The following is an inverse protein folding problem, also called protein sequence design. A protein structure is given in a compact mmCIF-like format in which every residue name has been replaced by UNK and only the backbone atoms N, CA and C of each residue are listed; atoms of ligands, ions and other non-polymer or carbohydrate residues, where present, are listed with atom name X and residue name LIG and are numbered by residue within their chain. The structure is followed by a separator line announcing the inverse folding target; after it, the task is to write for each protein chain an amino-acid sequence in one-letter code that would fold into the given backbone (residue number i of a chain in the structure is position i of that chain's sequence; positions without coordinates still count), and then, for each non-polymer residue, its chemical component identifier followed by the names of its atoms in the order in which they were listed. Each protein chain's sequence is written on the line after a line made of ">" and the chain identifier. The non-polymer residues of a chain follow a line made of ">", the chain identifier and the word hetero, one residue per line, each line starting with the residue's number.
data_IF_406364475763
#
_entry.id   IF_406364475763
#
_cell.length_a   1.000
_cell.length_b   1.000
_cell.length_c   1.000
_cell.angle_alpha   90.00
_cell.angle_beta   90.00
_cell.angle_gamma   90.00
#
_symmetry.space_group_name_H-M   'P 1'
#
loop_
_entity.id
_entity.type
_entity.pdbx_description
1 polymer ?
#
# COMPACT_ATOMS: atom_id res chain seq x y z
N UNK A 1 17.96 -11.16 -5.47
CA UNK A 1 17.23 -10.46 -4.46
C UNK A 1 15.50 -10.39 -4.16
N UNK A 2 15.51 -10.73 -2.48
CA UNK A 2 14.28 -11.03 -2.23
C UNK A 2 13.59 -10.04 -1.56
N UNK A 3 12.54 -9.82 -2.21
CA UNK A 3 11.50 -8.61 -1.80
C UNK A 3 11.57 -8.63 -0.34
N UNK A 4 11.17 -7.15 -0.07
CA UNK A 4 10.79 -6.91 1.39
C UNK A 4 8.91 -7.59 1.85
N UNK A 5 9.18 -7.58 3.17
CA UNK A 5 8.00 -8.73 3.22
C UNK A 5 6.94 -7.05 3.47
N UNK A 6 5.86 -7.55 3.07
CA UNK A 6 5.04 -6.38 3.21
C UNK A 6 4.80 -5.28 2.50
N UNK A 7 5.84 -4.94 1.57
CA UNK A 7 6.05 -4.07 0.73
C UNK A 7 4.99 -4.39 -0.60
N UNK A 8 4.16 -3.70 -1.33
CA UNK A 8 3.38 -3.24 -2.25
C UNK A 8 4.27 -2.45 -3.20
N UNK A 9 5.22 -2.94 -3.48
CA UNK A 9 5.75 -2.37 -4.63
C UNK A 9 5.86 -3.18 -6.02
N UNK A 10 5.94 -3.24 -7.10
CA UNK A 10 5.99 -3.67 -7.89
C UNK A 10 7.44 -4.29 -8.20
N UNK A 11 7.61 -5.51 -8.17
CA UNK A 11 8.42 -6.61 -7.73
C UNK A 11 9.86 -6.34 -9.19
N UNK A 12 9.10 -5.35 -10.28
CA UNK A 12 10.03 -6.07 -11.60
C UNK A 12 10.17 -3.70 -12.16
N UNK A 13 10.18 -3.63 -11.11
CA UNK A 13 10.17 -1.56 -11.02
C UNK A 13 11.22 -1.44 -10.03
N UNK A 14 12.20 -0.53 -10.41
CA UNK A 14 13.53 0.10 -9.26
C UNK A 14 13.10 0.59 -8.90
N UNK A 15 11.63 1.77 -8.73
CA UNK A 15 11.03 2.78 -8.12
C UNK A 15 11.12 1.45 -6.36
N UNK A 16 11.64 2.99 -5.30
CA UNK A 16 11.48 2.71 -4.51
C UNK A 16 10.21 2.94 -3.38
N UNK A 17 9.38 3.34 -4.42
CA UNK A 17 7.72 4.07 -3.86
C UNK A 17 6.56 3.57 -4.75
N UNK A 18 5.42 3.78 -4.13
CA UNK A 18 4.21 3.34 -4.74
C UNK A 18 3.41 4.13 -4.98
N UNK A 19 2.74 4.93 -5.82
CA UNK A 19 1.92 5.95 -6.31
C UNK A 19 0.53 5.24 -6.03
N UNK A 20 -0.58 6.13 -5.69
CA UNK A 20 -1.88 6.38 -5.71
C UNK A 20 -2.44 7.58 -5.81
N UNK A 21 -3.26 6.99 -6.66
CA UNK A 21 -4.29 8.91 -7.15
C UNK A 21 -5.99 7.97 -6.92
N UNK A 22 -6.65 9.18 -6.34
CA UNK A 22 -8.41 8.45 -6.19
C UNK A 22 -8.58 9.70 -6.85
N UNK A 23 -9.89 9.62 -7.46
CA UNK A 23 -10.44 10.58 -8.32
C UNK A 23 -12.09 11.01 -7.65
N UNK A 24 -12.14 11.02 -6.88
CA UNK A 24 -13.86 11.84 -6.31
C UNK A 24 -14.78 12.56 -6.82
N UNK A 25 -15.91 12.22 -7.62
CA UNK A 25 -16.84 13.11 -7.93
C UNK A 25 -17.52 13.60 -7.02
N UNK A 26 -18.26 14.54 -6.89
CA UNK A 26 -18.90 15.65 -5.58
C UNK A 26 -20.06 16.30 -6.06
N UNK A 27 -20.58 15.74 -7.10
CA UNK A 27 -21.33 16.51 -8.06
C UNK A 27 -20.66 17.77 -8.90
N UNK A 28 -20.84 18.68 -8.84
CA UNK A 28 -20.06 19.62 -9.76
C UNK A 28 -17.96 19.84 -9.76
N UNK A 29 -17.93 19.32 -8.25
CA UNK A 29 -16.73 19.36 -7.91
C UNK A 29 -16.04 18.28 -7.74
N UNK A 30 -15.15 18.25 -8.50
CA UNK A 30 -14.14 16.89 -8.77
C UNK A 30 -12.87 17.10 -7.76
N UNK A 31 -12.31 16.21 -7.04
CA UNK A 31 -11.56 16.02 -6.08
C UNK A 31 -10.65 14.86 -6.50
N UNK A 32 -9.47 14.95 -6.53
CA UNK A 32 -8.06 14.32 -6.76
C UNK A 32 -7.20 14.33 -5.23
N UNK A 33 -7.09 13.23 -5.01
CA UNK A 33 -6.59 12.82 -4.05
C UNK A 33 -5.20 11.62 -4.31
N UNK A 34 -3.91 12.55 -4.02
CA UNK A 34 -2.76 11.54 -4.07
C UNK A 34 -1.83 11.34 -3.51
N UNK A 35 -0.99 10.35 -3.46
CA UNK A 35 -0.47 10.02 -2.39
C UNK A 35 1.19 8.85 -2.72
N UNK A 36 2.11 9.09 -2.90
CA UNK A 36 3.24 7.75 -2.99
C UNK A 36 3.58 7.69 -0.95
N UNK A 37 4.18 6.15 -0.88
CA UNK A 37 4.73 5.65 -0.08
C UNK A 37 5.47 5.02 -0.11
N UNK A 38 6.87 4.78 0.52
CA UNK A 38 7.30 3.66 0.71
C UNK A 38 7.60 2.48 1.57
N UNK A 39 6.78 2.32 2.39
CA UNK A 39 5.87 1.32 3.33
C UNK A 39 4.09 1.63 3.59
N UNK A 40 3.65 0.86 4.46
CA UNK A 40 2.63 0.56 4.78
C UNK A 40 2.49 2.02 5.82
N UNK A 41 3.56 2.17 6.40
CA UNK A 41 3.79 3.33 7.56
C UNK A 41 4.09 4.65 7.25
N UNK A 42 5.24 4.64 6.19
CA UNK A 42 5.97 5.71 5.74
C UNK A 42 5.52 6.18 4.24
N UNK A 43 4.90 7.71 4.19
CA UNK A 43 4.37 8.18 2.97
C UNK A 43 5.81 8.96 2.41
N UNK A 44 5.22 9.51 1.32
CA UNK A 44 7.00 10.31 0.73
C UNK A 44 6.26 11.55 0.39
N UNK A 45 4.96 11.27 -0.35
CA UNK A 45 4.92 12.72 -1.13
C UNK A 45 3.00 12.37 -0.92
N UNK A 46 2.39 13.46 0.04
CA UNK A 46 0.93 13.50 -0.34
C UNK A 46 0.25 15.00 -1.08
N UNK A 47 -0.61 15.09 -1.92
CA UNK A 47 -1.16 16.36 -1.99
C UNK A 47 -2.68 15.85 -2.53
N UNK A 48 -3.47 17.00 -2.39
CA UNK A 48 -4.93 17.02 -2.74
C UNK A 48 -5.00 18.73 -4.27
N UNK A 49 -6.19 18.21 -4.72
CA UNK A 49 -6.77 19.32 -5.72
C UNK A 49 -8.26 19.04 -5.81
N UNK A 50 -8.46 20.33 -5.97
CA UNK A 50 -9.81 20.15 -5.94
C UNK A 50 -10.56 21.11 -7.53
N UNK A 51 -11.26 20.73 -8.68
CA UNK A 51 -11.45 20.93 -9.76
C UNK A 51 -9.80 21.93 -10.32
N UNK A 52 -9.11 21.17 -10.44
CA UNK A 52 -7.59 21.56 -10.77
C UNK A 52 -6.97 22.47 -10.23
N UNK A 53 -7.42 23.02 -8.95
CA UNK A 53 -6.76 23.91 -7.88
C UNK A 53 -5.95 22.84 -7.16
N UNK A 54 -4.55 23.45 -6.68
CA UNK A 54 -3.57 22.67 -5.75
C UNK A 54 -4.19 22.92 -4.31
N UNK A 55 -4.86 22.43 -3.30
CA UNK A 55 -5.20 22.79 -2.01
C UNK A 55 -4.07 22.58 -1.30
N UNK A 56 -3.48 21.73 -1.15
CA UNK A 56 -2.18 21.47 -0.29
C UNK A 56 -1.05 20.22 -1.24
N UNK A 57 0.49 20.73 -0.82
CA UNK A 57 1.35 19.59 -0.81
C UNK A 57 2.30 19.30 0.26
N UNK A 58 2.41 17.99 0.50
CA UNK A 58 3.17 17.95 1.32
C UNK A 58 4.23 16.74 0.89
N UNK A 59 5.56 17.12 0.54
CA UNK A 59 6.79 16.15 0.07
C UNK A 59 7.74 16.03 1.54
N UNK A 60 7.08 14.59 2.30
CA UNK A 60 8.10 14.33 3.29
C UNK A 60 9.47 14.14 2.63
N UNK A 61 9.81 13.53 1.73
CA UNK A 61 11.03 13.08 1.49
C UNK A 61 12.29 14.68 1.51
N UNK A 62 11.28 15.20 0.51
CA UNK A 62 12.48 16.68 0.17
C UNK A 62 12.16 17.70 1.73
N UNK A 63 11.11 17.60 2.43
CA UNK A 63 10.71 18.64 3.64
C UNK A 63 10.21 19.43 3.19
N UNK A 64 9.23 20.11 1.27
CA UNK A 64 8.63 21.04 0.80
C UNK A 64 7.38 20.88 1.34
N UNK A 65 7.15 21.65 1.70
CA UNK A 65 5.50 22.20 2.23
C UNK A 65 4.64 23.26 1.55
N UNK A 66 3.27 23.12 1.35
CA UNK A 66 2.57 24.42 0.48
C UNK A 66 1.26 23.94 0.92
N UNK A 67 0.55 24.91 1.35
CA UNK A 67 -0.64 24.97 2.30
C UNK A 67 -1.31 26.16 1.55
N UNK A 68 -1.19 27.12 1.22
CA UNK A 68 -1.86 28.55 0.85
C UNK A 68 -3.13 28.56 -0.38
N UNK A 69 -3.88 27.37 -0.18
CA UNK A 69 -5.09 27.25 -0.43
C UNK A 69 -6.25 26.23 0.64
N UNK A 70 -5.88 26.35 1.54
CA UNK A 70 -6.65 25.46 2.26
C UNK A 70 -8.37 26.37 2.72
N UNK A 71 -8.39 27.79 2.33
CA UNK A 71 -9.73 28.53 2.43
C UNK A 71 -10.50 28.21 1.39
N UNK A 72 -10.10 27.29 0.21
CA UNK A 72 -10.74 26.73 -0.64
C UNK A 72 -12.04 25.40 0.02
N UNK A 73 -11.22 24.64 1.11
CA UNK A 73 -11.93 23.57 1.68
C UNK A 73 -12.33 23.81 2.94
N UNK A 74 -12.49 25.28 3.36
CA UNK A 74 -12.74 25.75 4.89
C UNK A 74 -12.01 25.28 5.89
N UNK A 75 -11.00 25.25 5.87
CA UNK A 75 -9.52 24.86 5.98
C UNK A 75 -8.49 25.93 6.82
N UNK A 76 -8.63 27.41 6.23
CA UNK A 76 -8.34 28.61 6.80
C UNK A 76 -7.89 28.30 8.43
N UNK A 77 -8.60 27.72 9.37
CA UNK A 77 -8.06 28.21 10.23
C UNK A 77 -6.89 26.63 11.09
N UNK A 78 -6.74 25.69 10.17
CA UNK A 78 -6.14 24.73 10.37
C UNK A 78 -4.42 25.85 10.56
N UNK A 79 -4.14 24.94 12.01
CA UNK A 79 -2.78 25.85 12.76
C UNK A 79 -1.66 24.52 12.07
N UNK A 80 -0.69 25.03 10.66
CA UNK A 80 0.16 24.30 9.95
C UNK A 80 1.50 23.92 10.52
N UNK A 81 1.58 25.24 11.41
CA UNK A 81 2.80 25.17 12.29
C UNK A 81 2.93 23.90 13.32
N UNK A 82 1.87 23.69 13.87
CA UNK A 82 1.13 22.62 15.01
C UNK A 82 1.53 21.45 14.21
N UNK A 83 1.12 21.21 12.77
CA UNK A 83 1.21 20.25 12.13
C UNK A 83 2.37 19.66 11.99
N UNK A 84 3.09 20.51 11.26
CA UNK A 84 4.67 20.15 10.86
C UNK A 84 5.57 20.07 12.32
N UNK A 85 5.53 20.58 13.48
CA UNK A 85 6.14 20.09 14.60
C UNK A 85 5.63 18.67 14.93
N UNK A 86 4.28 18.40 15.04
CA UNK A 86 4.14 16.95 15.05
C UNK A 86 4.71 15.79 13.89
N UNK A 87 4.82 16.43 12.72
CA UNK A 87 5.66 15.33 11.62
C UNK A 87 6.93 15.30 12.08
N UNK A 88 8.06 16.70 12.51
CA UNK A 88 9.03 16.76 13.13
C UNK A 88 9.24 15.84 14.35
N UNK A 89 8.30 15.49 15.60
CA UNK A 89 8.60 15.05 16.63
C UNK A 89 8.41 13.66 16.64
N UNK A 90 7.42 13.34 15.61
CA UNK A 90 7.48 11.80 15.40
C UNK A 90 8.37 11.15 13.58
N UNK A 91 9.15 12.18 13.65
CA UNK A 91 10.35 11.53 12.67
C UNK A 91 11.81 11.52 13.75
N UNK A 92 11.57 12.26 14.99
CA UNK A 92 12.47 12.16 15.87
C UNK A 92 12.50 10.97 16.85
N UNK A 93 11.33 10.68 17.05
CA UNK A 93 11.07 9.64 17.63
C UNK A 93 11.77 8.16 16.75
N UNK A 94 12.50 7.58 17.36
CA UNK A 94 12.94 6.38 16.67
C UNK A 94 12.42 4.93 16.64
N UNK A 95 11.65 5.19 16.69
CA UNK A 95 10.61 3.74 16.80
C UNK A 95 9.59 3.90 16.10
N UNK A 96 9.26 5.03 15.37
CA UNK A 96 8.40 4.66 14.53
C UNK A 96 8.19 5.69 13.21
N UNK A 97 8.66 4.63 12.00
CA UNK A 97 8.57 5.38 10.72
C UNK A 97 7.32 5.68 10.47
N UNK A 98 5.92 5.79 11.35
CA UNK A 98 4.82 6.65 10.92
C UNK A 98 4.65 8.03 10.40
N UNK A 99 4.40 8.01 8.96
CA UNK A 99 4.01 9.18 8.31
C UNK A 99 2.73 9.81 9.10
N UNK A 100 2.00 11.21 9.25
CA UNK A 100 1.23 11.51 9.80
C UNK A 100 0.40 11.97 8.75
N UNK A 101 -0.80 11.80 7.69
CA UNK A 101 -0.85 12.29 6.23
C UNK A 101 -1.82 13.49 6.70
N UNK A 102 -1.17 14.62 6.34
CA UNK A 102 -2.21 15.58 6.30
C UNK A 102 -3.66 15.95 6.04
N UNK A 103 -3.80 15.19 5.34
CA UNK A 103 -5.84 15.13 5.05
C UNK A 103 -6.55 14.15 6.43
N UNK A 104 -5.95 13.34 6.49
CA UNK A 104 -6.01 12.65 7.98
C UNK A 104 -5.79 13.84 9.20
N UNK A 105 -4.88 14.46 9.25
CA UNK A 105 -4.64 15.21 10.64
C UNK A 105 -5.74 16.47 10.18
N UNK A 106 -5.95 16.90 8.84
CA UNK A 106 -6.90 18.29 8.64
C UNK A 106 -8.36 17.67 9.10
N UNK A 107 -8.89 16.84 8.66
CA UNK A 107 -9.71 16.37 8.70
C UNK A 107 -10.35 15.98 10.46
N UNK A 108 -9.57 15.58 11.34
CA UNK A 108 -9.39 15.49 12.85
C UNK A 108 -9.25 16.60 13.55
N UNK A 109 -8.58 17.73 12.84
CA UNK A 109 -8.34 18.93 13.74
C UNK A 109 -8.73 20.27 13.57
N UNK A 110 -9.49 20.35 12.31
CA UNK A 110 -10.12 21.36 11.90
C UNK A 110 -11.46 21.45 12.02
N UNK A 111 -11.91 22.53 12.34
CA UNK A 111 -13.64 23.05 12.44
C UNK A 111 -14.04 22.92 10.93
N UNK A 112 -14.22 22.32 9.89
CA UNK A 112 -14.84 21.98 8.96
C UNK A 112 -16.06 22.67 8.77
N UNK A 113 -16.72 23.25 7.86
CA UNK A 113 -17.74 23.14 7.51
C UNK A 113 -19.12 22.28 7.01
N UNK A 114 -20.26 21.69 7.11
CA UNK A 114 -20.56 20.79 7.08
C UNK A 114 -20.90 20.40 5.39
N UNK A 115 -21.07 21.48 4.55
CA UNK A 115 -20.78 21.45 3.29
C UNK A 115 -19.84 21.18 2.56
N UNK A 116 -18.64 21.68 3.18
CA UNK A 116 -17.29 21.54 3.06
C UNK A 116 -16.83 20.29 1.93
N UNK A 117 -15.77 20.44 0.82
CA UNK A 117 -15.92 19.26 -0.05
C UNK A 117 -14.52 17.99 1.02
N UNK A 118 -14.43 18.22 2.00
CA UNK A 118 -13.01 17.79 2.80
C UNK A 118 -14.32 16.86 4.08
N UNK A 119 -15.85 17.32 4.49
CA UNK A 119 -16.66 16.24 5.05
C UNK A 119 -17.35 15.73 4.10
N UNK A 120 -18.09 16.02 2.89
CA UNK A 120 -17.83 14.98 1.66
C UNK A 120 -17.20 14.17 1.70
N UNK A 121 -16.18 13.77 1.08
CA UNK A 121 -15.15 12.97 1.03
C UNK A 121 -15.42 12.38 2.68
N UNK A 122 -15.01 12.73 3.62
CA UNK A 122 -14.59 12.07 4.82
C UNK A 122 -16.30 10.89 5.05
N UNK A 123 -17.61 11.68 4.87
CA UNK A 123 -18.89 11.14 4.96
C UNK A 123 -18.78 10.15 3.92
N UNK A 124 -18.43 10.39 2.59
CA UNK A 124 -18.00 9.20 1.60
C UNK A 124 -17.28 7.79 2.28
N UNK A 125 -15.81 8.07 2.28
CA UNK A 125 -15.29 7.22 2.88
C UNK A 125 -15.54 6.45 3.95
N UNK A 126 -16.45 7.05 5.01
CA UNK A 126 -16.86 6.57 6.35
C UNK A 126 -18.35 5.53 6.31
N UNK A 127 -18.58 5.14 4.63
CA UNK A 127 -19.70 4.52 4.44
C UNK A 127 -19.41 3.19 3.32
N UNK A 128 -18.16 2.79 2.89
CA UNK A 128 -17.20 2.11 2.41
C UNK A 128 -17.07 0.75 3.21
N UNK A 129 -17.33 0.21 2.86
CA UNK A 129 -17.39 -1.04 3.26
C UNK A 129 -16.20 -1.79 2.34
N UNK A 130 -15.18 -2.00 3.16
CA UNK A 130 -14.08 -3.16 2.86
C UNK A 130 -14.44 -4.58 3.36
N UNK A 131 -14.44 -5.00 1.82
CA UNK A 131 -14.44 -6.70 2.62
C UNK A 131 -12.99 -7.59 2.35
N UNK A 132 -12.43 -7.87 3.52
CA UNK A 132 -11.55 -8.41 2.54
C UNK A 132 -10.96 -10.21 2.77
N UNK A 133 -10.89 -10.59 1.71
CA UNK A 133 -11.33 -12.30 1.78
C UNK A 133 -10.17 -12.90 1.72
N UNK A 134 -9.53 -13.72 2.36
CA UNK A 134 -8.67 -14.66 2.88
C UNK A 134 -7.44 -14.94 4.28
N UNK A 135 -7.70 -14.05 4.90
CA UNK A 135 -7.20 -14.08 6.61
C UNK A 135 -7.48 -15.39 7.47
N UNK A 136 -8.47 -16.56 6.79
CA UNK A 136 -9.01 -17.54 7.49
C UNK A 136 -7.77 -18.72 6.48
N UNK A 137 -7.94 -18.69 5.14
CA UNK A 137 -7.22 -20.27 4.31
C UNK A 137 -5.73 -19.78 4.62
N UNK A 138 -4.96 -18.84 5.05
CA UNK A 138 -3.50 -18.92 5.38
C UNK A 138 -2.92 -19.47 6.61
N UNK A 139 -4.20 -19.50 7.34
CA UNK A 139 -3.89 -20.50 8.67
C UNK A 139 -3.12 -22.07 8.41
N UNK A 140 -5.15 -22.75 7.00
CA UNK A 140 -4.32 -23.67 6.87
C UNK A 140 -3.23 -24.38 6.32
N UNK A 141 -2.84 -23.26 5.21
CA UNK A 141 -1.72 -23.83 4.14
C UNK A 141 -0.06 -23.60 4.87
N UNK A 142 -0.18 -23.30 5.98
CA UNK A 142 1.27 -23.21 6.91
C UNK A 142 1.41 -24.92 7.47
N UNK A 143 0.43 -25.78 6.63
CA UNK A 143 1.12 -27.19 7.08
C UNK A 143 1.31 -27.87 5.48
N UNK A 144 1.48 -27.39 4.68
CA UNK A 144 2.01 -27.76 3.40
C UNK A 144 3.08 -28.28 3.85
N UNK A 145 2.99 -29.91 3.91
CA UNK A 145 4.07 -30.33 5.09
C UNK A 145 4.99 -30.71 3.55
N UNK A 146 6.29 -30.53 4.88
CA UNK A 146 7.96 -31.10 4.06
C UNK A 146 7.41 -31.68 2.47
N UNK A 147 6.84 -32.73 2.18
CA UNK A 147 6.80 -33.79 1.58
C UNK A 147 6.07 -32.96 0.41
N UNK A 148 5.40 -31.86 0.02
CA UNK A 148 5.35 -31.03 -0.92
C UNK A 148 6.58 -30.31 -1.53
N UNK A 149 6.75 -29.59 -0.65
CA UNK A 149 8.43 -29.19 -1.35
C UNK A 149 9.63 -30.14 -1.40
N UNK A 150 9.81 -31.47 -0.77
CA UNK A 150 9.91 -32.21 -1.21
C UNK A 150 10.22 -33.00 -2.83
N UNK A 151 8.79 -32.78 -3.29
CA UNK A 151 8.10 -33.33 -4.28
C UNK A 151 8.42 -31.68 -5.35
N UNK A 152 8.71 -30.69 -4.82
CA UNK A 152 8.76 -29.64 -6.05
C UNK A 152 10.78 -29.21 -5.97
N UNK A 153 11.26 -30.40 -5.46
CA UNK A 153 12.75 -30.58 -5.76
C UNK A 153 13.13 -30.88 -6.89
N UNK A 154 12.21 -31.32 -7.79
CA UNK A 154 12.29 -32.07 -8.89
C UNK A 154 11.85 -31.13 -9.63
N UNK A 155 12.56 -30.43 -10.66
CA UNK A 155 12.74 -29.33 -11.72
C UNK A 155 11.30 -29.67 -12.56
N UNK A 156 11.18 -30.50 -12.89
CA UNK A 156 9.59 -31.21 -13.99
C UNK A 156 8.68 -31.17 -13.47
N UNK A 157 8.58 -30.83 -11.83
CA UNK A 157 7.59 -30.95 -11.02
C UNK A 157 7.08 -29.35 -10.81
N UNK A 158 8.05 -28.97 -10.21
CA UNK A 158 8.29 -27.52 -10.18
C UNK A 158 7.38 -26.84 -11.45
N UNK A 159 7.97 -27.54 -12.89
CA UNK A 159 7.69 -26.70 -13.80
C UNK A 159 6.29 -27.30 -14.28
N UNK A 160 5.84 -28.48 -13.89
CA UNK A 160 4.68 -28.85 -14.21
C UNK A 160 3.38 -27.72 -12.97
N UNK A 161 3.92 -27.48 -12.01
CA UNK A 161 3.23 -26.50 -11.30
C UNK A 161 3.02 -24.79 -11.88
N UNK A 162 4.50 -24.48 -12.16
CA UNK A 162 4.21 -23.25 -12.58
C UNK A 162 3.02 -23.43 -14.18
N UNK A 163 3.45 -24.73 -15.13
CA UNK A 163 2.50 -24.50 -16.56
C UNK A 163 1.21 -24.23 -16.10
N UNK A 164 0.77 -25.44 -15.12
CA UNK A 164 -0.31 -25.64 -14.74
C UNK A 164 -1.37 -23.83 -14.03
N UNK A 165 -0.67 -23.23 -12.97
CA UNK A 165 -0.80 -22.07 -13.02
C UNK A 165 -0.83 -20.74 -13.77
N UNK A 166 0.11 -20.99 -15.11
CA UNK A 166 0.14 -20.42 -16.43
C UNK A 166 -1.26 -20.63 -17.51
N UNK A 167 -1.79 -22.11 -17.50
CA UNK A 167 -2.75 -22.07 -18.25
C UNK A 167 -4.07 -21.67 -17.22
N UNK A 168 -3.81 -22.23 -15.67
CA UNK A 168 -5.16 -20.97 -14.84
C UNK A 168 -5.15 -19.68 -15.21
N UNK A 169 -4.54 -18.89 -16.08
CA UNK A 169 -4.17 -17.33 -16.23
C UNK A 169 -3.19 -16.48 -15.39
N UNK A 170 -2.53 -17.37 -14.33
CA UNK A 170 -1.53 -16.71 -13.39
C UNK A 170 -0.51 -16.76 -13.92
N UNK A 171 0.23 -15.45 -14.41
CA UNK A 171 1.43 -15.48 -15.32
C UNK A 171 2.28 -15.09 -14.06
N UNK A 172 3.49 -16.28 -14.07
CA UNK A 172 4.29 -16.27 -12.97
C UNK A 172 5.36 -17.57 -13.69
N UNK A 173 6.76 -17.32 -12.68
CA UNK A 173 7.68 -18.11 -13.15
C UNK A 173 7.76 -18.53 -11.43
N UNK A 174 8.25 -20.05 -10.96
CA UNK A 174 8.18 -20.29 -9.81
C UNK A 174 9.88 -20.93 -9.79
N UNK A 175 10.41 -20.39 -8.43
CA UNK A 175 11.33 -20.56 -7.98
C UNK A 175 11.41 -21.33 -6.57
N UNK A 176 11.62 -22.06 -6.00
CA UNK A 176 12.27 -22.61 -4.89
C UNK A 176 13.76 -23.05 -4.30
N UNK A 177 13.27 -22.51 -2.93
CA UNK A 177 14.48 -21.63 -2.39
C UNK A 177 14.88 -22.56 -0.81
N UNK A 178 16.19 -23.33 -0.82
CA UNK A 178 16.34 -23.23 0.53
C UNK A 178 17.08 -22.51 1.45
N UNK A 179 16.41 -22.29 2.54
CA UNK A 179 16.75 -20.89 3.66
C UNK A 179 17.84 -21.49 4.40
N UNK A 180 19.04 -20.33 4.62
CA UNK A 180 20.05 -20.82 5.79
C UNK A 180 19.58 -21.69 7.07
N UNK A 181 18.50 -22.03 7.50
CA UNK A 181 17.92 -22.50 8.38
C UNK A 181 17.88 -24.04 7.88
N UNK A 182 17.89 -24.08 6.68
CA UNK A 182 17.12 -25.63 6.17
C UNK A 182 15.89 -25.55 5.52
N UNK A 183 14.72 -24.94 5.74
CA UNK A 183 13.70 -24.64 5.55
C UNK A 183 13.74 -24.05 3.92
N UNK A 184 12.27 -24.54 3.21
CA UNK A 184 12.39 -24.38 1.52
C UNK A 184 11.19 -23.97 1.88
N UNK A 185 11.57 -22.70 0.85
CA UNK A 185 10.34 -21.52 0.75
C UNK A 185 10.02 -21.50 -1.21
N UNK A 186 8.93 -21.81 -1.43
CA UNK A 186 8.30 -21.59 -2.66
C UNK A 186 8.24 -19.69 -3.19
N UNK A 187 8.63 -18.89 -4.22
CA UNK A 187 8.48 -17.75 -4.78
C UNK A 187 8.47 -17.79 -5.57
N UNK A 188 7.60 -16.29 -6.60
CA UNK A 188 7.44 -15.88 -7.63
C UNK A 188 8.45 -15.31 -8.05
N UNK A 189 9.47 -15.66 -9.35
CA UNK A 189 10.45 -15.21 -9.95
C UNK A 189 10.33 -14.10 -10.52
N UNK A 190 10.52 -12.88 -9.92
CA UNK A 190 10.37 -11.53 -10.57
C UNK A 190 12.22 -10.94 -10.60
N UNK A 191 12.34 -9.64 -10.66
CA UNK A 191 13.57 -8.84 -10.28
C UNK A 191 14.16 -9.62 -9.09
N UNK A 192 12.79 -9.43 -7.90
CA UNK A 192 12.94 -9.25 -6.77
C UNK A 192 12.09 -10.69 -6.89
N UNK A 193 12.49 -11.57 -5.69
CA UNK A 193 11.30 -12.92 -5.42
C UNK A 193 10.49 -12.41 -4.01
N UNK A 194 9.65 -13.23 -4.52
CA UNK A 194 8.48 -12.69 -3.80
C UNK A 194 7.55 -14.38 -3.33
N UNK A 195 7.51 -14.21 -1.94
CA UNK A 195 7.15 -15.23 -0.98
C UNK A 195 5.43 -15.97 -2.00
N UNK A 196 5.45 -16.97 -2.76
CA UNK A 196 4.29 -17.84 -3.19
C UNK A 196 2.99 -17.53 -1.90
N UNK A 197 3.48 -17.76 -0.96
CA UNK A 197 2.65 -18.33 0.28
C UNK A 197 1.92 -16.38 0.91
N UNK A 198 2.38 -15.94 0.80
CA UNK A 198 2.33 -14.61 1.26
C UNK A 198 1.55 -13.62 0.49
N UNK A 199 1.94 -13.66 -0.29
CA UNK A 199 1.61 -12.97 -1.90
C UNK A 199 0.72 -13.58 -2.57
N UNK A 200 0.50 -14.74 -2.94
CA UNK A 200 -0.55 -15.14 -4.26
C UNK A 200 -2.07 -15.15 -3.21
N UNK A 201 -2.68 -14.80 -4.57
CA UNK A 201 -4.16 -14.40 -4.08
C UNK A 201 -4.97 -15.83 -3.12
N UNK A 202 -5.37 -15.58 -2.56
CA UNK A 202 -6.76 -16.62 -2.28
C UNK A 202 -7.38 -17.80 -3.16
N UNK A 203 -7.31 -16.99 -4.69
CA UNK A 203 -7.76 -18.13 -5.78
C UNK A 203 -6.83 -19.14 -6.35
N UNK A 204 -5.18 -18.57 -6.53
CA UNK A 204 -4.08 -19.21 -6.74
C UNK A 204 -3.01 -19.64 -5.40
N UNK A 205 -3.98 -19.92 -4.56
CA UNK A 205 -3.12 -20.84 -3.05
C UNK A 205 -4.44 -21.95 -3.42
N UNK A 206 -5.75 -21.46 -3.89
CA UNK A 206 -6.42 -23.08 -3.89
C UNK A 206 -6.19 -23.52 -5.44
N UNK A 207 -5.65 -23.16 -5.94
CA UNK A 207 -5.09 -23.98 -7.43
C UNK A 207 -3.84 -24.80 -6.93
N UNK A 208 -3.03 -24.76 -6.60
CA UNK A 208 -1.47 -25.10 -5.58
C UNK A 208 -2.18 -26.22 -4.63
#
# INVERSE_FOLDING_TARGET
>A
RFAENGVFLNADSEEDHARFSYTFGFGEDELIYEYSRFSNEKLRDERLSINGESIFRCDFFNKEYEFDRLKLVDAETANVERYLQAVEENEAAQDMEYTLPFLRWLIGNVALKKDSALIRLSNYVRRMTMITVGSELNIRLHRVSDMFYEYLEDPDKLKDLEDFLNAMGIECELVLKKLPDGQRELYFAHDKLIPFYRNASSGTLALG
#
